data_IF_265992260287
#
_entry.id   IF_265992260287
#
_cell.length_a   1.000
_cell.length_b   1.000
_cell.length_c   1.000
_cell.angle_alpha   90.00
_cell.angle_beta   90.00
_cell.angle_gamma   90.00
#
_symmetry.space_group_name_H-M   'P 1'
#
loop_
_entity.id
_entity.type
_entity.pdbx_description
1 polymer ?
#
# COMPACT_ATOMS: atom_id res chain seq x y z
N UNK A 1 -40.93 -44.16 8.13
CA UNK A 1 -40.97 -43.58 7.14
C UNK A 1 -40.74 -41.81 6.61
N UNK A 2 -42.39 -41.45 6.72
CA UNK A 2 -42.20 -39.99 6.67
C UNK A 2 -41.53 -39.04 7.23
N UNK A 3 -40.85 -39.23 8.46
CA UNK A 3 -40.11 -38.14 9.24
C UNK A 3 -38.38 -38.25 9.13
N UNK A 4 -37.95 -39.71 7.86
CA UNK A 4 -36.88 -39.73 8.02
C UNK A 4 -36.62 -39.09 6.30
N UNK A 5 -37.25 -39.06 5.46
CA UNK A 5 -37.44 -38.06 3.63
C UNK A 5 -36.92 -36.29 4.56
N UNK A 6 -38.02 -36.15 6.08
CA UNK A 6 -38.24 -34.53 6.06
C UNK A 6 -36.60 -33.85 6.75
N UNK A 7 -36.05 -35.31 7.61
CA UNK A 7 -34.63 -35.01 8.07
C UNK A 7 -33.36 -34.85 7.15
N UNK A 8 -33.95 -35.35 6.12
CA UNK A 8 -32.60 -35.62 4.77
C UNK A 8 -32.67 -34.36 4.47
N UNK A 9 -33.87 -33.98 3.92
CA UNK A 9 -34.36 -32.42 2.85
C UNK A 9 -33.72 -31.41 3.86
N UNK A 10 -33.67 -31.35 4.77
CA UNK A 10 -33.42 -30.34 5.75
C UNK A 10 -31.86 -29.95 6.01
N UNK A 11 -31.04 -31.30 6.02
CA UNK A 11 -29.41 -31.10 6.28
C UNK A 11 -29.21 -31.14 4.61
N UNK A 12 -29.71 -31.27 3.41
CA UNK A 12 -29.13 -31.01 2.21
C UNK A 12 -29.57 -29.59 2.17
N UNK A 13 -30.20 -28.86 2.58
CA UNK A 13 -31.03 -27.73 2.36
C UNK A 13 -29.75 -27.05 3.17
N UNK A 14 -29.33 -27.20 4.34
CA UNK A 14 -28.58 -26.43 5.38
C UNK A 14 -26.87 -26.24 4.68
N UNK A 15 -26.47 -27.86 4.16
CA UNK A 15 -25.36 -27.82 3.09
C UNK A 15 -25.17 -26.83 1.99
N UNK A 16 -26.25 -26.72 1.60
CA UNK A 16 -26.04 -25.54 0.38
C UNK A 16 -25.69 -24.28 0.84
N UNK A 17 -26.53 -23.66 2.33
CA UNK A 17 -25.99 -22.22 2.20
C UNK A 17 -24.48 -22.43 2.72
N UNK A 18 -23.91 -23.34 3.18
CA UNK A 18 -22.34 -23.13 3.72
C UNK A 18 -21.22 -22.82 2.33
N UNK A 19 -21.60 -23.02 0.94
CA UNK A 19 -20.59 -23.40 -0.04
C UNK A 19 -20.85 -21.56 -0.18
N UNK A 20 -21.22 -20.52 -0.41
CA UNK A 20 -21.07 -19.56 -0.54
C UNK A 20 -19.80 -18.25 0.16
N UNK A 21 -18.65 -18.37 -0.49
CA UNK A 21 -17.97 -17.29 0.22
C UNK A 21 -16.40 -17.17 0.24
N UNK A 22 -15.37 -18.10 -0.38
CA UNK A 22 -14.39 -18.30 -0.84
C UNK A 22 -14.38 -17.02 -1.71
N UNK A 23 -14.37 -16.31 -1.79
CA UNK A 23 -13.72 -15.08 -2.56
C UNK A 23 -12.07 -15.29 -2.97
N UNK A 24 -12.01 -15.79 -4.00
CA UNK A 24 -10.54 -16.62 -5.01
C UNK A 24 -9.84 -15.41 -4.71
N UNK A 25 -8.89 -15.29 -3.99
CA UNK A 25 -7.97 -13.86 -4.17
C UNK A 25 -7.71 -14.10 -5.34
N UNK A 26 -8.14 -12.98 -6.49
CA UNK A 26 -7.35 -12.84 -7.46
C UNK A 26 -5.40 -12.65 -7.18
N UNK A 27 -5.03 -14.04 -7.70
CA UNK A 27 -3.73 -13.73 -7.72
C UNK A 27 -3.16 -13.27 -8.82
N UNK A 28 -2.55 -12.05 -8.20
CA UNK A 28 -1.08 -11.11 -8.53
C UNK A 28 -0.40 -11.63 -9.70
N UNK A 29 -0.36 -10.87 -10.61
CA UNK A 29 1.47 -11.47 -11.63
C UNK A 29 2.59 -11.02 -10.36
N UNK A 30 3.77 -11.45 -10.60
CA UNK A 30 5.00 -11.23 -9.60
C UNK A 30 4.65 -9.82 -9.92
N UNK A 31 5.99 -9.75 -8.84
CA UNK A 31 6.04 -7.29 -8.24
C UNK A 31 4.70 -6.77 -8.89
N UNK A 32 3.46 -7.85 -8.94
CA UNK A 32 2.20 -6.33 -9.22
C UNK A 32 2.02 -6.19 -7.42
N UNK A 33 1.02 -5.20 -7.05
CA UNK A 33 0.17 -5.38 -6.25
C UNK A 33 -1.10 -4.24 -6.63
N UNK A 34 -2.13 -3.97 -5.59
CA UNK A 34 -2.99 -2.91 -5.32
C UNK A 34 -3.31 -2.46 -4.10
N UNK A 35 -3.30 -0.72 -3.80
CA UNK A 35 -3.12 -0.78 -2.47
C UNK A 35 -3.70 1.05 -2.74
N UNK A 36 -3.86 1.47 -0.96
CA UNK A 36 -4.20 2.94 -1.57
C UNK A 36 -3.19 3.55 -0.47
N UNK A 37 -3.05 4.81 -1.23
CA UNK A 37 -2.08 6.15 -0.48
C UNK A 37 -2.83 6.55 0.61
N UNK A 38 -1.75 6.13 1.76
CA UNK A 38 -2.47 6.56 3.29
C UNK A 38 -1.58 7.45 3.79
N UNK A 39 -0.32 8.25 3.28
CA UNK A 39 -0.14 9.55 3.27
C UNK A 39 1.13 9.79 2.49
N UNK A 40 1.21 11.05 2.39
CA UNK A 40 2.43 11.77 1.23
C UNK A 40 3.02 12.44 2.48
N UNK A 41 4.59 12.78 2.23
CA UNK A 41 4.93 13.15 3.15
C UNK A 41 6.01 14.37 2.48
N UNK A 42 6.55 15.39 3.07
CA UNK A 42 7.69 15.86 2.11
C UNK A 42 8.24 16.91 3.38
N UNK A 43 9.17 18.03 2.74
CA UNK A 43 10.01 18.64 3.52
C UNK A 43 11.03 17.50 4.19
N UNK A 44 11.27 17.92 5.71
CA UNK A 44 12.24 18.10 6.27
C UNK A 44 11.76 15.94 6.59
N UNK A 45 10.59 15.38 6.20
CA UNK A 45 10.11 14.10 6.47
C UNK A 45 10.75 13.26 5.23
N UNK A 46 11.24 14.29 4.01
CA UNK A 46 11.66 13.07 2.91
C UNK A 46 10.09 13.53 1.63
N UNK A 47 10.54 13.03 0.62
CA UNK A 47 9.21 13.16 -0.43
C UNK A 47 8.83 11.90 -0.56
N UNK A 48 7.77 11.01 0.07
CA UNK A 48 7.77 9.78 0.17
C UNK A 48 6.31 9.24 -0.02
N UNK A 49 5.67 8.74 -0.77
CA UNK A 49 4.17 8.35 -0.66
C UNK A 49 4.36 7.05 0.01
N UNK A 50 3.28 7.19 1.27
CA UNK A 50 3.14 5.75 1.72
C UNK A 50 2.02 4.69 1.23
N UNK A 51 2.07 3.82 0.83
CA UNK A 51 1.08 2.94 0.16
C UNK A 51 0.35 1.92 1.17
N UNK A 52 -0.52 1.81 1.66
CA UNK A 52 -1.08 0.17 2.20
C UNK A 52 -1.29 -0.89 1.34
N UNK A 53 -0.70 -1.38 0.98
CA UNK A 53 -0.81 -2.69 0.33
C UNK A 53 -1.65 -3.82 0.72
N UNK A 54 -2.83 -3.89 -0.63
CA UNK A 54 -3.44 -5.14 0.10
C UNK A 54 -2.79 -6.34 -0.20
N UNK A 55 -3.28 -7.42 0.71
CA UNK A 55 -2.86 -8.46 1.02
C UNK A 55 -3.40 -9.19 0.04
N UNK A 56 -2.72 -10.43 -0.48
CA UNK A 56 -1.17 -10.66 -0.44
C UNK A 56 -1.15 -9.73 -1.87
N UNK A 57 0.25 -9.22 -1.85
CA UNK A 57 1.57 -9.59 -1.18
C UNK A 57 1.84 -9.02 0.05
N UNK A 58 2.64 -9.38 0.70
CA UNK A 58 2.81 -9.07 2.21
C UNK A 58 4.78 -8.32 2.27
N UNK A 59 4.45 -7.45 1.53
CA UNK A 59 5.62 -6.78 1.22
C UNK A 59 6.12 -5.53 2.37
N UNK A 60 5.44 -5.02 2.79
CA UNK A 60 5.32 -3.74 3.18
C UNK A 60 5.76 -4.31 4.76
N UNK A 61 5.96 -2.92 5.65
CA UNK A 61 5.65 -2.89 7.42
C UNK A 61 4.10 -2.28 7.48
N UNK A 62 3.80 -2.89 9.03
CA UNK A 62 2.95 -2.33 9.73
C UNK A 62 3.41 -1.38 10.80
N UNK A 63 2.64 -0.66 10.98
CA UNK A 63 3.01 0.51 12.16
C UNK A 63 2.43 1.51 12.42
N UNK A 64 2.81 2.89 12.80
CA UNK A 64 2.53 4.39 13.43
C UNK A 64 3.35 5.07 12.47
N UNK A 65 3.02 6.22 12.04
CA UNK A 65 3.54 7.35 11.78
C UNK A 65 3.13 8.32 12.14
N UNK A 66 4.09 9.67 12.61
CA UNK A 66 3.18 10.53 13.57
C UNK A 66 4.48 11.38 13.40
N UNK A 67 3.66 12.83 12.65
CA UNK A 67 4.66 14.19 12.73
C UNK A 67 4.19 14.86 13.57
N UNK A 68 5.86 15.10 14.08
CA UNK A 68 6.10 15.83 15.36
C UNK A 68 5.15 17.62 14.87
N UNK A 69 4.67 17.91 16.31
CA UNK A 69 3.92 19.05 15.51
C UNK A 69 2.34 19.00 15.51
N UNK A 70 1.93 17.90 15.07
CA UNK A 70 0.23 17.91 14.52
C UNK A 70 -0.75 16.84 15.93
N UNK A 71 -1.11 17.66 16.57
CA UNK A 71 -1.92 17.07 17.64
C UNK A 71 -2.81 15.69 17.19
N UNK A 72 -3.12 15.37 15.85
CA UNK A 72 -3.71 14.26 15.29
C UNK A 72 -2.81 13.03 15.73
N UNK A 73 -3.95 11.70 15.76
CA UNK A 73 -3.29 10.80 16.24
C UNK A 73 -2.48 10.22 14.91
N UNK A 74 -1.54 9.64 15.08
CA UNK A 74 -0.44 9.19 13.61
C UNK A 74 -1.14 8.42 12.65
N UNK A 75 -0.61 8.19 11.57
CA UNK A 75 -0.94 7.43 11.15
C UNK A 75 -1.25 6.12 11.10
N UNK A 76 -1.85 4.62 11.61
CA UNK A 76 -1.53 3.92 11.89
C UNK A 76 -1.79 3.02 10.54
N UNK A 77 -0.77 2.39 10.02
CA UNK A 77 -0.81 1.48 8.64
C UNK A 77 -0.53 0.10 8.54
N UNK A 78 -0.80 -0.95 7.98
CA UNK A 78 -0.57 -2.13 7.74
C UNK A 78 0.12 -2.50 6.50
N UNK A 79 0.65 -3.37 6.11
CA UNK A 79 1.31 -3.90 5.14
C UNK A 79 1.67 -2.63 4.21
N UNK A 80 2.24 -1.36 4.59
CA UNK A 80 2.49 -0.35 4.14
C UNK A 80 3.74 -0.10 3.55
N UNK A 81 4.11 -0.06 2.25
CA UNK A 81 5.41 0.44 1.34
C UNK A 81 5.62 2.07 1.43
N UNK A 82 7.03 2.61 1.39
CA UNK A 82 7.27 3.20 0.78
C UNK A 82 7.88 3.74 -0.46
N UNK A 83 7.45 5.09 -1.28
CA UNK A 83 7.89 4.98 -2.54
C UNK A 83 8.18 6.49 -2.93
N UNK A 84 9.40 7.07 -3.60
CA UNK A 84 9.64 8.02 -3.67
C UNK A 84 8.30 8.89 -4.30
N UNK A 85 7.79 10.00 -4.79
CA UNK A 85 7.23 10.75 -5.32
C UNK A 85 7.20 10.49 -6.71
N UNK A 86 5.80 10.23 -7.28
CA UNK A 86 5.59 9.37 -8.46
C UNK A 86 6.42 10.81 -10.01
N UNK A 87 6.39 12.04 -9.75
CA UNK A 87 7.58 12.37 -10.67
C UNK A 87 8.74 11.64 -10.62
N UNK A 88 9.35 11.90 -9.43
CA UNK A 88 10.73 11.17 -9.08
C UNK A 88 10.69 9.51 -9.77
N UNK A 89 9.85 9.25 -9.71
CA UNK A 89 9.55 7.35 -10.96
C UNK A 89 8.99 7.28 -12.17
N UNK A 90 8.93 8.50 -12.87
CA UNK A 90 8.41 9.24 -14.20
C UNK A 90 7.45 8.29 -14.31
N UNK A 91 6.47 8.33 -13.16
CA UNK A 91 4.89 8.42 -13.41
C UNK A 91 4.31 9.24 -13.47
N UNK A 92 3.31 9.79 -14.34
CA UNK A 92 2.68 10.70 -15.41
C UNK A 92 1.80 11.69 -13.84
N UNK A 93 1.72 13.11 -14.17
CA UNK A 93 0.74 13.50 -13.40
C UNK A 93 -0.51 13.46 -13.32
N UNK A 94 -0.93 13.25 -14.31
CA UNK A 94 -2.44 12.92 -14.76
C UNK A 94 -2.81 11.28 -13.22
N UNK A 95 -1.71 10.74 -12.61
CA UNK A 95 -2.37 9.72 -11.66
C UNK A 95 -2.28 10.65 -10.02
N UNK A 96 -3.24 10.64 -9.44
CA UNK A 96 -3.30 11.64 -8.03
C UNK A 96 -2.15 11.13 -7.12
N UNK A 97 -1.61 12.07 -6.77
CA UNK A 97 -0.48 11.38 -5.87
C UNK A 97 -1.25 12.45 -4.22
N UNK A 98 -2.55 11.17 -3.76
CA UNK A 98 -2.85 12.48 -2.58
C UNK A 98 -3.75 11.08 -2.01
N UNK A 99 -3.77 11.25 -0.79
CA UNK A 99 -4.18 10.28 0.60
C UNK A 99 -5.75 9.95 -0.27
N UNK A 100 -6.43 8.05 0.37
CA UNK A 100 -7.24 7.66 -0.68
C UNK A 100 -7.36 7.40 -1.72
N UNK A 101 -6.23 7.93 -2.72
CA UNK A 101 -6.17 7.23 -4.21
C UNK A 101 -5.73 5.30 -4.30
N UNK A 102 -6.45 5.04 -4.34
CA UNK A 102 -6.28 3.43 -4.60
C UNK A 102 -5.78 3.29 -6.43
N UNK A 103 -4.34 2.24 -6.12
CA UNK A 103 -3.89 1.93 -7.36
C UNK A 103 -3.55 0.73 -7.17
N UNK A 104 -3.36 0.15 -8.79
CA UNK A 104 -3.18 -1.03 -8.96
C UNK A 104 -1.68 -0.64 -10.44
N UNK A 105 -0.61 -1.09 -9.15
CA UNK A 105 0.39 -1.00 -10.26
C UNK A 105 1.98 -2.48 -10.01
N UNK A 106 2.99 -2.34 -10.52
CA UNK A 106 3.67 -2.69 -11.14
C UNK A 106 5.27 -1.99 -10.26
N UNK A 107 5.57 -2.97 -9.43
CA UNK A 107 6.73 -2.52 -8.52
C UNK A 107 7.94 -3.13 -8.66
N UNK A 108 9.24 -2.63 -8.57
CA UNK A 108 10.49 -3.32 -7.74
C UNK A 108 11.18 -3.10 -7.08
N UNK A 109 12.46 -3.66 -6.63
CA UNK A 109 13.26 -2.97 -5.45
C UNK A 109 14.19 -2.06 -6.01
N UNK A 110 14.10 -1.59 -4.48
CA UNK A 110 15.73 -0.20 -5.00
C UNK A 110 17.07 -0.99 -5.00
N UNK A 111 17.76 -0.72 -5.93
CA UNK A 111 18.83 -1.13 -6.23
C UNK A 111 19.89 -0.50 -4.94
N UNK A 112 20.89 -0.68 -5.21
CA UNK A 112 22.09 -0.36 -4.05
C UNK A 112 22.35 0.41 -4.26
N UNK A 113 22.58 1.21 -5.78
CA UNK A 113 23.04 2.06 -6.17
C UNK A 113 22.44 3.42 -5.87
N UNK A 114 21.04 3.68 -6.08
CA UNK A 114 19.71 4.21 -6.13
C UNK A 114 19.26 4.64 -4.21
N UNK A 115 20.28 3.39 -3.63
CA UNK A 115 19.67 3.71 -1.98
C UNK A 115 20.90 4.48 -2.00
N UNK A 116 22.31 4.62 -2.24
CA UNK A 116 23.17 5.09 -2.34
C UNK A 116 22.43 7.22 -2.87
N UNK A 117 21.92 6.57 -3.36
CA UNK A 117 21.61 8.55 -4.01
C UNK A 117 20.45 9.25 -3.23
N UNK A 118 21.31 9.88 -2.55
CA UNK A 118 20.56 10.86 -1.15
C UNK A 118 18.87 12.03 -1.92
N UNK A 119 18.95 12.25 -3.53
CA UNK A 119 18.15 12.68 -4.26
C UNK A 119 16.75 12.05 -4.49
N UNK A 120 16.74 10.52 -4.27
CA UNK A 120 15.40 9.57 -5.06
C UNK A 120 14.29 10.32 -3.68
N UNK A 121 14.92 9.99 -2.53
CA UNK A 121 13.74 10.87 -1.38
C UNK A 121 14.47 12.05 -0.25
N UNK A 122 14.87 12.67 -1.04
CA UNK A 122 15.25 13.82 -0.56
C UNK A 122 14.61 14.77 -1.17
N UNK A 123 13.95 16.15 -0.68
CA UNK A 123 13.18 17.71 -1.19
C UNK A 123 14.07 18.01 -2.46
N UNK A 124 13.70 18.56 -4.00
CA UNK A 124 14.69 18.89 -5.02
C UNK A 124 13.35 20.70 -4.93
N UNK A 125 14.13 21.80 -4.89
CA UNK A 125 15.31 22.04 -3.95
C UNK A 125 15.49 21.41 -2.61
N UNK A 126 17.01 21.30 -2.22
CA UNK A 126 17.08 20.55 -0.81
C UNK A 126 16.80 21.73 0.73
N UNK A 127 16.39 21.20 1.15
CA UNK A 127 16.01 22.09 2.28
C UNK A 127 16.70 22.05 3.43
N UNK A 128 17.03 22.78 4.46
CA UNK A 128 17.98 23.04 5.32
C UNK A 128 16.89 22.89 6.87
N UNK A 129 16.84 21.49 7.83
CA UNK A 129 15.75 21.21 8.46
C UNK A 129 16.52 21.22 9.98
N UNK A 130 15.99 21.73 10.58
CA UNK A 130 16.53 22.01 12.19
C UNK A 130 16.76 21.19 13.01
N UNK A 131 15.92 20.05 12.37
CA UNK A 131 15.70 18.78 13.27
C UNK A 131 16.07 17.77 12.68
N UNK A 132 16.59 16.26 12.97
CA UNK A 132 17.07 15.36 11.97
C UNK A 132 15.73 14.59 11.87
N UNK A 133 14.30 15.00 11.42
CA UNK A 133 13.44 13.81 10.56
C UNK A 133 13.88 13.15 9.24
N UNK A 134 13.55 11.89 9.66
CA UNK A 134 13.77 11.17 8.64
C UNK A 134 12.71 10.48 8.11
N UNK A 135 12.58 9.90 6.53
CA UNK A 135 11.95 9.35 5.95
C UNK A 135 11.27 8.31 6.71
N UNK A 136 9.61 7.62 6.88
CA UNK A 136 8.42 6.59 7.63
C UNK A 136 8.97 5.66 7.81
N UNK A 137 9.65 5.03 8.71
CA UNK A 137 9.65 3.45 8.40
C UNK A 137 8.95 2.43 7.86
N UNK A 138 9.53 1.72 6.51
CA UNK A 138 8.99 1.93 5.76
C UNK A 138 10.02 0.45 4.69
N UNK A 139 9.51 -0.50 4.09
CA UNK A 139 10.10 -0.94 3.24
C UNK A 139 9.63 -0.19 1.66
N UNK A 140 10.66 0.22 1.21
CA UNK A 140 11.04 1.04 0.29
C UNK A 140 11.11 0.69 -1.37
N UNK A 141 10.24 0.63 -2.24
CA UNK A 141 10.10 0.08 -3.19
C UNK A 141 10.30 1.24 -4.49
N UNK A 142 10.70 1.21 -5.55
CA UNK A 142 10.08 2.09 -7.67
C UNK A 142 8.76 1.34 -7.52
N UNK A 143 7.78 2.28 -7.84
CA UNK A 143 6.95 1.71 -8.91
C UNK A 143 7.05 2.18 -10.41
N UNK A 144 7.35 0.96 -10.98
CA UNK A 144 7.95 0.83 -12.25
C UNK A 144 5.93 1.85 -13.37
N UNK A 145 5.58 1.09 -12.96
CA UNK A 145 4.24 1.73 -13.75
C UNK A 145 2.58 1.48 -13.20
N UNK A 146 1.74 2.49 -13.27
CA UNK A 146 0.70 2.25 -13.10
C UNK A 146 -0.48 1.70 -13.43
N UNK A 147 -1.03 0.42 -13.83
CA UNK A 147 -1.87 0.03 -14.43
C UNK A 147 -2.98 0.62 -14.75
N UNK A 148 -3.90 0.93 -13.45
CA UNK A 148 -5.21 1.27 -13.16
C UNK A 148 -5.08 2.62 -11.75
N UNK A 149 -5.55 3.90 -11.67
CA UNK A 149 -6.23 4.24 -9.90
C UNK A 149 -7.47 4.39 -10.12
N UNK A 150 -7.90 4.73 -9.16
CA UNK A 150 -9.44 5.05 -8.81
C UNK A 150 -9.46 6.73 -7.39
#
# INVERSE_FOLDING_TARGET
MKHIFLRISVIILFCSYLSTGCKKHEELPPYHAKGTIISVTGGCYGEVVLIEVENPPRIGLSGTFSFIGNTDKGVTYHNAIGVPYFSKSGIPDAVPQKVGTRLYFEYRNITEEERGQSTLFSPDPPIVCLAIYGPPSANYYIIKNIISFK
#
